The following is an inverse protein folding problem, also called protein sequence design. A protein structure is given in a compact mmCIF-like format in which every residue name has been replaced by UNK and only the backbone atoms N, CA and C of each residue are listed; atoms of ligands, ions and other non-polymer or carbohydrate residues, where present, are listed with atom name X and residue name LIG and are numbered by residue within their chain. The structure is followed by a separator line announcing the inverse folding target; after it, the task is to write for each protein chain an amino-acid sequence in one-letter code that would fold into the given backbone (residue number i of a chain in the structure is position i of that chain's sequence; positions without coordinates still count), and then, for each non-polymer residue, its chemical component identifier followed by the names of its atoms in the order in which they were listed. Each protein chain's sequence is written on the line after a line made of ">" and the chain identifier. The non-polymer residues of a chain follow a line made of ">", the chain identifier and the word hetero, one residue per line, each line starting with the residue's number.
data_IF_870016934692
#
_entry.id   IF_870016934692
#
_cell.length_a   1.000
_cell.length_b   1.000
_cell.length_c   1.000
_cell.angle_alpha   90.00
_cell.angle_beta   90.00
_cell.angle_gamma   90.00
#
_symmetry.space_group_name_H-M   'P 1'
#
loop_
_entity.id
_entity.type
_entity.pdbx_description
1 polymer ?
#
# COMPACT_ATOMS: atom_id res chain seq x y z
N UNK A 1 -26.14 -15.59 -36.94
CA UNK A 1 -24.86 -14.68 -36.80
C UNK A 1 -24.97 -13.52 -35.82
N UNK A 2 -26.49 -13.36 -35.37
CA UNK A 2 -26.73 -12.40 -34.37
C UNK A 2 -26.61 -13.26 -32.84
N UNK A 3 -26.76 -14.27 -32.65
CA UNK A 3 -26.66 -14.75 -30.97
C UNK A 3 -25.08 -14.93 -30.83
N UNK A 4 -23.98 -15.34 -31.48
CA UNK A 4 -23.11 -15.19 -31.56
C UNK A 4 -22.22 -13.77 -30.82
N UNK A 5 -23.02 -12.73 -31.90
CA UNK A 5 -22.31 -11.45 -31.52
C UNK A 5 -23.01 -11.15 -30.17
N UNK A 6 -24.37 -10.90 -29.69
CA UNK A 6 -24.52 -11.13 -28.43
C UNK A 6 -23.90 -11.71 -27.31
N UNK A 7 -23.21 -12.90 -27.53
CA UNK A 7 -22.53 -13.55 -26.52
C UNK A 7 -21.15 -12.86 -26.44
N UNK A 8 -20.41 -12.81 -27.64
CA UNK A 8 -19.42 -11.98 -27.59
C UNK A 8 -19.36 -10.77 -26.74
N UNK A 9 -20.75 -9.83 -26.87
CA UNK A 9 -20.62 -8.53 -26.47
C UNK A 9 -20.62 -8.94 -24.86
N UNK A 10 -21.71 -9.63 -24.37
CA UNK A 10 -21.64 -10.04 -22.83
C UNK A 10 -20.41 -10.48 -22.21
N UNK A 11 -19.71 -11.48 -23.24
CA UNK A 11 -18.22 -11.80 -22.51
C UNK A 11 -17.61 -10.52 -22.36
N UNK A 12 -17.57 -9.44 -23.24
CA UNK A 12 -16.76 -8.25 -23.02
C UNK A 12 -17.17 -7.31 -22.07
N UNK A 13 -18.07 -7.50 -22.05
CA UNK A 13 -19.14 -6.98 -20.79
C UNK A 13 -18.57 -7.04 -19.06
N UNK A 14 -18.65 -8.46 -18.95
CA UNK A 14 -18.46 -9.67 -18.19
C UNK A 14 -17.11 -8.95 -17.71
N UNK A 15 -16.21 -8.94 -18.55
CA UNK A 15 -14.82 -9.11 -18.47
C UNK A 15 -14.18 -7.91 -17.99
N UNK A 16 -15.09 -6.88 -18.69
CA UNK A 16 -14.80 -5.26 -18.23
C UNK A 16 -15.23 -4.62 -16.69
N UNK A 17 -16.58 -5.70 -16.52
CA UNK A 17 -16.92 -5.42 -14.87
C UNK A 17 -15.93 -5.94 -13.65
N UNK A 18 -15.30 -7.49 -14.35
CA UNK A 18 -14.45 -7.82 -13.12
C UNK A 18 -13.43 -6.99 -13.27
N UNK A 19 -12.83 -6.36 -14.69
CA UNK A 19 -11.59 -5.56 -14.54
C UNK A 19 -11.66 -4.32 -13.94
N UNK A 20 -12.79 -3.79 -13.51
CA UNK A 20 -13.17 -2.42 -12.85
C UNK A 20 -13.31 -3.02 -11.44
N UNK A 21 -13.94 -3.93 -10.55
CA UNK A 21 -13.69 -4.49 -9.66
C UNK A 21 -12.54 -4.82 -9.14
N UNK A 22 -11.42 -5.50 -10.07
CA UNK A 22 -10.19 -5.56 -9.66
C UNK A 22 -9.54 -4.65 -9.55
N UNK A 23 -9.77 -3.58 -10.16
CA UNK A 23 -8.52 -2.31 -10.31
C UNK A 23 -9.16 -1.05 -8.88
N UNK A 24 -10.11 -1.48 -8.24
CA UNK A 24 -10.91 -0.57 -7.13
C UNK A 24 -10.03 -1.49 -6.06
N UNK A 25 -9.77 -2.62 -5.83
CA UNK A 25 -8.60 -2.89 -4.69
C UNK A 25 -7.78 -2.14 -4.05
N UNK A 26 -7.62 -1.40 -3.16
CA UNK A 26 -6.60 -0.72 -2.49
C UNK A 26 -5.37 -1.81 -2.60
N UNK A 27 -3.92 -1.49 -3.04
CA UNK A 27 -3.18 -1.59 -2.82
C UNK A 27 -2.83 -1.67 -1.74
N UNK A 28 -2.12 -2.70 -1.35
CA UNK A 28 -2.24 -2.54 0.46
C UNK A 28 -0.12 -1.83 -0.19
N UNK A 29 -0.19 -0.53 0.60
CA UNK A 29 1.06 -0.02 0.78
C UNK A 29 1.60 -1.40 0.97
N UNK A 30 3.16 -0.57 0.30
CA UNK A 30 4.42 -1.76 0.78
C UNK A 30 4.99 -1.73 1.82
N UNK A 31 5.13 -2.70 2.96
CA UNK A 31 5.73 -2.40 4.03
C UNK A 31 7.14 -1.04 4.53
N UNK A 32 6.49 -0.59 5.61
CA UNK A 32 8.18 0.38 5.77
C UNK A 32 9.08 -0.31 6.15
N UNK A 33 10.50 0.24 5.74
CA UNK A 33 11.56 -0.16 5.47
C UNK A 33 12.17 0.61 6.58
N UNK A 34 13.25 -0.16 7.55
CA UNK A 34 13.65 0.06 8.60
C UNK A 34 15.29 0.46 8.05
N UNK A 35 15.93 1.47 7.98
CA UNK A 35 16.64 1.87 7.96
C UNK A 35 17.91 2.39 9.17
N UNK A 36 19.31 1.77 9.19
CA UNK A 36 20.27 1.97 10.44
C UNK A 36 21.05 3.42 9.81
N UNK A 37 20.85 4.31 10.50
CA UNK A 37 21.73 5.53 10.43
C UNK A 37 23.00 5.82 11.08
N UNK A 38 23.22 5.17 12.18
CA UNK A 38 24.29 4.78 12.89
C UNK A 38 23.77 4.16 14.43
N UNK A 39 24.77 3.84 15.00
CA UNK A 39 24.77 3.04 16.36
C UNK A 39 23.74 2.41 16.82
N UNK A 40 22.44 2.97 17.35
CA UNK A 40 21.19 2.67 18.09
C UNK A 40 20.26 3.79 17.43
N UNK A 41 20.67 4.61 16.30
CA UNK A 41 19.69 5.06 16.29
C UNK A 41 19.10 4.49 14.13
N UNK A 42 17.78 5.08 14.27
CA UNK A 42 17.25 4.22 12.81
C UNK A 42 16.19 5.08 12.47
N UNK A 43 15.98 4.98 11.27
CA UNK A 43 14.43 5.39 10.67
C UNK A 43 13.49 4.60 9.97
N UNK A 44 12.52 4.47 10.21
CA UNK A 44 11.19 3.49 9.67
C UNK A 44 10.65 4.79 8.50
N UNK A 45 11.25 4.28 7.06
CA UNK A 45 10.69 5.03 5.87
C UNK A 45 9.33 4.54 5.23
N UNK A 46 8.50 5.24 4.93
CA UNK A 46 7.40 4.80 4.11
C UNK A 46 6.74 6.38 3.26
N UNK A 47 5.70 6.04 2.94
CA UNK A 47 5.04 7.17 1.96
C UNK A 47 4.34 8.24 2.87
N UNK A 48 3.55 8.00 4.21
CA UNK A 48 3.29 9.12 4.98
C UNK A 48 4.21 9.75 5.49
N UNK A 49 5.52 9.80 5.44
CA UNK A 49 6.48 10.52 6.30
C UNK A 49 7.45 9.12 7.52
N UNK A 50 8.79 9.86 7.45
CA UNK A 50 9.83 9.47 8.41
C UNK A 50 9.65 8.99 9.62
N UNK A 51 9.64 8.06 10.19
CA UNK A 51 9.87 7.91 12.12
C UNK A 51 11.08 8.04 12.24
N UNK A 52 11.75 8.73 13.38
CA UNK A 52 12.92 8.39 13.81
C UNK A 52 12.93 7.53 15.31
N UNK A 53 13.76 6.52 15.21
CA UNK A 53 14.14 5.37 15.86
C UNK A 53 15.05 5.29 16.93
N UNK A 54 15.11 5.63 18.02
CA UNK A 54 16.15 5.50 18.86
C UNK A 54 15.84 4.50 20.30
N UNK A 55 16.64 3.36 19.93
CA UNK A 55 17.00 2.54 21.10
C UNK A 55 17.87 2.80 22.29
N UNK A 56 17.36 2.54 23.34
CA UNK A 56 17.89 2.60 24.30
C UNK A 56 17.56 1.32 25.29
N UNK A 57 18.51 1.25 26.58
CA UNK A 57 18.87 -0.37 27.56
C UNK A 57 16.85 -0.31 28.07
N UNK A 58 16.45 0.66 28.48
CA UNK A 58 15.47 0.32 28.72
C UNK A 58 14.26 0.68 27.91
N UNK A 59 14.33 0.62 26.76
CA UNK A 59 13.32 0.72 25.68
C UNK A 59 13.21 1.39 24.49
N UNK A 60 12.58 2.00 23.82
CA UNK A 60 12.42 3.00 22.23
C UNK A 60 11.74 4.10 22.65
N UNK A 61 12.87 5.07 22.20
CA UNK A 61 11.88 6.45 21.44
C UNK A 61 11.67 6.88 20.20
N UNK A 62 10.10 6.69 20.11
CA UNK A 62 9.76 7.05 18.86
C UNK A 62 9.48 8.29 18.83
N UNK A 63 10.12 9.29 17.70
CA UNK A 63 10.09 10.99 16.87
C UNK A 63 9.11 11.02 15.74
N UNK A 64 7.95 11.61 15.55
CA UNK A 64 6.75 11.74 14.56
C UNK A 64 6.11 10.47 14.99
N UNK A 65 4.65 11.06 14.74
CA UNK A 65 4.08 9.82 14.47
C UNK A 65 3.24 9.61 12.97
N UNK A 66 3.58 8.54 12.76
CA UNK A 66 2.85 7.94 11.40
C UNK A 66 1.50 8.28 11.04
N UNK A 67 0.94 8.87 10.15
CA UNK A 67 0.03 8.69 10.07
C UNK A 67 -0.24 8.39 8.65
N UNK A 68 -1.57 8.12 8.11
CA UNK A 68 -2.08 7.42 7.45
C UNK A 68 -2.14 8.20 5.80
N UNK A 69 -1.82 7.84 5.40
CA UNK A 69 -1.71 9.01 3.95
C UNK A 69 -3.72 8.87 3.45
N UNK A 70 -3.81 10.49 3.15
CA UNK A 70 -5.09 10.89 2.75
C UNK A 70 -5.85 10.42 3.49
N UNK A 71 -6.30 10.50 5.13
CA UNK A 71 -7.34 10.92 5.61
C UNK A 71 -7.74 12.37 5.11
#
# INVERSE_FOLDING_TARGET
>A
MKTRLTVLFAAILFSAGVWIVRAQNPQTPPPSKLEKIKDDLYVILGEGGNVTVYLTDEGVILVDSKFDRNY
#
